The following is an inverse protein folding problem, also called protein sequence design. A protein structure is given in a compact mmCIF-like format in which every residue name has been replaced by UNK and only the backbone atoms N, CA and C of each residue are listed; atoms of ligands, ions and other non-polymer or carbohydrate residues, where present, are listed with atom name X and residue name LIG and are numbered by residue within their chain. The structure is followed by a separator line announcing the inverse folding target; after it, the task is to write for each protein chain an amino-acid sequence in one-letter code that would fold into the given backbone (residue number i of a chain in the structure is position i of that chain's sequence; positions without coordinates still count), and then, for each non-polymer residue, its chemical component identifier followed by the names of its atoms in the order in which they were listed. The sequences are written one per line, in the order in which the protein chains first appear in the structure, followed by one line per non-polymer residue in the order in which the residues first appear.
data_IF_946904432711
#
_entry.id   IF_946904432711
#
_cell.length_a   1.000
_cell.length_b   1.000
_cell.length_c   1.000
_cell.angle_alpha   90.00
_cell.angle_beta   90.00
_cell.angle_gamma   90.00
#
_symmetry.space_group_name_H-M   'P 1'
#
loop_
_entity.id
_entity.type
_entity.pdbx_description
1 polymer ?
#
# COMPACT_ATOMS: atom_id res chain seq x y z
N UNK A 1 -10.70 -3.35 7.18
CA UNK A 1 -9.81 -2.27 8.30
C UNK A 1 -8.44 -2.22 7.63
N UNK A 2 -7.98 -3.32 7.41
CA UNK A 2 -6.47 -2.81 7.49
C UNK A 2 -5.67 -1.83 5.90
N UNK A 3 -7.16 -1.85 5.12
CA UNK A 3 -6.28 -1.01 3.61
C UNK A 3 -5.33 -0.03 4.08
N UNK A 4 -5.08 0.67 5.04
CA UNK A 4 -4.10 1.52 5.08
C UNK A 4 -2.85 1.02 5.41
N UNK A 5 -2.52 -0.77 6.12
CA UNK A 5 -1.60 -1.04 6.59
C UNK A 5 -0.83 -1.89 5.02
N UNK A 6 -2.37 -2.33 4.15
CA UNK A 6 -1.80 -2.53 3.21
C UNK A 6 -0.64 -1.45 2.14
N UNK A 7 -1.81 -0.18 2.31
CA UNK A 7 -1.00 0.64 1.59
C UNK A 7 0.39 1.20 1.99
N UNK A 8 0.70 0.63 3.58
CA UNK A 8 1.85 1.16 3.88
C UNK A 8 2.96 -0.18 3.20
N UNK A 9 2.87 -1.52 3.50
CA UNK A 9 3.13 -2.55 2.96
C UNK A 9 3.78 -2.33 1.63
N UNK A 10 2.92 -1.51 0.50
CA UNK A 10 3.88 -1.11 -0.72
C UNK A 10 3.82 -0.48 -1.11
N UNK A 11 3.69 0.53 -0.42
CA UNK A 11 4.67 1.59 0.27
C UNK A 11 6.62 2.08 0.12
N UNK A 12 6.14 0.75 1.38
CA UNK A 12 7.63 0.19 1.54
C UNK A 12 8.54 -0.74 0.71
N UNK A 13 7.06 -1.30 0.83
CA UNK A 13 7.83 -2.34 -0.86
C UNK A 13 8.85 -1.40 -1.94
N UNK A 14 8.35 -0.65 -2.56
CA UNK A 14 8.20 0.60 -3.33
C UNK A 14 10.14 1.10 -3.40
N UNK A 15 10.35 1.25 -1.91
CA UNK A 15 11.44 1.54 -1.27
C UNK A 15 12.27 0.89 -1.88
N UNK A 16 12.31 -0.48 -1.71
CA UNK A 16 13.67 -1.59 -2.15
C UNK A 16 13.19 -2.13 -3.44
N UNK A 17 12.21 -2.71 -4.28
CA UNK A 17 12.09 -3.20 -5.21
C UNK A 17 10.66 -2.22 -5.86
N UNK A 18 11.36 -1.79 -7.18
CA UNK A 18 10.45 -1.04 -8.38
C UNK A 18 8.98 -1.89 -8.63
N UNK A 19 7.61 -1.22 -8.35
CA UNK A 19 6.30 -1.91 -8.70
C UNK A 19 6.45 -2.95 -9.97
N UNK A 20 7.02 -2.12 -11.07
CA UNK A 20 7.23 -3.11 -12.62
C UNK A 20 7.64 -4.61 -11.95
N UNK A 21 8.60 -4.46 -11.15
CA UNK A 21 9.09 -6.29 -10.91
C UNK A 21 8.47 -6.80 -10.14
N UNK A 22 7.21 -6.44 -9.58
CA UNK A 22 6.31 -7.03 -8.66
C UNK A 22 5.70 -8.36 -9.10
N UNK A 23 5.90 -9.55 -8.47
CA UNK A 23 4.75 -10.25 -9.34
C UNK A 23 3.40 -11.06 -8.22
N UNK A 24 2.54 -11.77 -8.54
CA UNK A 24 1.40 -12.14 -7.33
C UNK A 24 2.20 -12.37 -5.94
N UNK A 25 3.31 -13.16 -6.10
CA UNK A 25 3.86 -13.35 -4.74
C UNK A 25 4.49 -12.43 -4.03
N UNK A 26 4.85 -11.45 -5.19
CA UNK A 26 5.14 -10.27 -3.97
C UNK A 26 4.07 -9.39 -3.44
N UNK A 27 2.75 -9.39 -4.30
CA UNK A 27 1.91 -8.64 -3.77
C UNK A 27 1.07 -9.87 -2.51
N UNK A 28 1.23 -11.20 -2.43
CA UNK A 28 1.09 -11.93 -1.50
C UNK A 28 1.82 -11.40 -0.23
N UNK A 29 3.28 -11.91 -0.09
CA UNK A 29 3.98 -10.92 0.64
C UNK A 29 3.34 -9.50 1.53
N UNK A 30 3.31 -8.50 0.39
CA UNK A 30 3.05 -7.56 0.84
C UNK A 30 1.71 -7.66 1.52
N UNK A 31 0.57 -8.80 1.42
CA UNK A 31 -0.60 -8.99 2.01
C UNK A 31 -0.38 -9.24 3.36
N UNK A 32 0.83 -10.39 3.53
CA UNK A 32 0.51 -10.77 4.80
C UNK A 32 1.72 -9.54 5.69
N UNK A 33 3.06 -8.90 5.41
CA UNK A 33 2.96 -7.92 5.94
C UNK A 33 2.73 -7.15 6.21
N UNK A 34 1.35 -6.61 5.71
CA UNK A 34 0.71 -5.64 6.33
C UNK A 34 -0.44 -5.94 7.43
N UNK A 35 -0.64 -7.48 7.60
CA UNK A 35 -1.55 -8.11 8.42
C UNK A 35 -0.61 -7.99 9.47
N UNK A 36 0.87 -7.98 9.53
CA UNK A 36 1.71 -7.98 11.18
C UNK A 36 2.42 -6.49 11.02
N UNK A 37 2.26 -5.35 9.94
CA UNK A 37 1.99 -4.37 10.72
C UNK A 37 1.50 -3.74 11.19
N UNK A 38 0.48 -3.92 10.71
CA UNK A 38 -0.89 -3.86 11.67
C UNK A 38 -1.02 -4.01 12.98
N UNK A 39 -0.89 -5.26 13.21
CA UNK A 39 -0.93 -5.85 14.51
C UNK A 39 0.08 -5.02 15.59
N UNK A 40 1.20 -4.87 14.90
CA UNK A 40 2.62 -3.80 15.09
C UNK A 40 1.90 -3.04 15.90
N UNK A 41 1.12 -1.92 15.00
CA UNK A 41 0.61 -0.47 15.27
C UNK A 41 -0.38 -0.38 16.43
N UNK A 42 -0.97 -1.64 16.33
CA UNK A 42 -2.48 -1.69 16.96
C UNK A 42 -1.82 -1.31 18.52
N UNK A 43 -0.77 -2.70 18.31
CA UNK A 43 -0.31 -3.10 20.17
C UNK A 43 1.11 -1.96 20.26
N UNK A 44 1.53 -1.48 19.79
CA UNK A 44 2.28 -0.80 20.23
C UNK A 44 1.55 0.55 20.66
N UNK A 45 0.40 1.04 19.89
CA UNK A 45 -0.38 2.21 20.32
C UNK A 45 -1.17 1.87 21.93
N UNK A 46 -1.41 0.74 22.33
CA UNK A 46 -2.05 0.41 23.52
C UNK A 46 -0.72 0.16 24.40
N UNK A 47 0.81 -0.26 23.86
CA UNK A 47 1.16 -0.88 24.99
C UNK A 47 1.93 1.16 25.40
N UNK A 48 2.06 2.05 24.46
CA UNK A 48 2.99 3.68 25.23
C UNK A 48 1.53 4.18 25.33
N UNK A 49 0.35 3.91 25.84
CA UNK A 49 -0.89 5.09 25.81
C UNK A 49 -1.15 5.66 24.42
N UNK A 50 -0.86 5.55 23.13
CA UNK A 50 -0.83 6.08 22.08
C UNK A 50 -2.41 5.98 21.78
N UNK A 51 -2.38 6.18 20.74
CA UNK A 51 -3.77 6.53 19.73
C UNK A 51 -4.70 5.39 19.88
N UNK A 52 -5.70 4.94 20.37
CA UNK A 52 -6.47 3.54 20.46
C UNK A 52 -7.32 3.37 19.21
N UNK A 53 -7.17 2.16 18.44
CA UNK A 53 -7.52 2.02 17.73
C UNK A 53 -8.83 1.33 17.45
N UNK A 54 -10.19 1.89 17.61
CA UNK A 54 -11.28 1.18 18.23
C UNK A 54 -11.86 -0.05 17.13
N UNK A 55 -12.37 -1.00 17.66
CA UNK A 55 -12.32 -2.39 17.40
C UNK A 55 -13.30 -2.29 16.06
N UNK A 56 -13.94 -1.23 15.45
CA UNK A 56 -14.61 -1.22 14.18
C UNK A 56 -14.14 0.22 13.21
N UNK A 57 -13.05 0.35 13.59
CA UNK A 57 -12.58 1.58 13.01
C UNK A 57 -11.04 1.37 12.37
N UNK A 58 -10.76 2.32 11.00
CA UNK A 58 -9.77 2.43 10.10
C UNK A 58 -8.73 2.98 11.09
N UNK A 59 -7.40 2.22 10.32
CA UNK A 59 -6.15 3.22 10.69
C UNK A 59 -6.17 4.39 10.02
N UNK A 60 -6.34 5.38 11.02
CA UNK A 60 -5.85 6.63 10.46
C UNK A 60 -4.10 6.63 10.08
N UNK A 61 -3.93 7.51 9.62
CA UNK A 61 -2.04 8.03 9.39
C UNK A 61 -1.04 8.27 10.98
N UNK A 62 -2.05 8.85 11.77
CA UNK A 62 -1.60 9.42 13.42
C UNK A 62 -1.19 7.72 14.06
N UNK A 63 -1.96 6.75 13.51
CA UNK A 63 -1.40 5.69 14.38
C UNK A 63 -0.43 4.85 13.49
N UNK A 64 0.45 5.65 12.91
CA UNK A 64 1.70 5.59 11.86
C UNK A 64 2.86 5.72 13.57
N UNK A 65 2.68 6.83 14.08
CA UNK A 65 3.24 7.54 14.92
C UNK A 65 4.45 6.48 15.38
N UNK A 66 3.71 5.45 16.47
CA UNK A 66 4.52 4.50 16.91
C UNK A 66 5.62 3.62 16.38
N UNK A 67 5.36 3.52 14.84
CA UNK A 67 6.03 2.99 13.89
C UNK A 67 7.13 4.25 13.17
N UNK A 68 7.35 5.53 13.61
CA UNK A 68 7.40 6.46 12.62
C UNK A 68 8.59 6.11 12.37
N UNK A 69 9.82 6.04 13.61
CA UNK A 69 10.82 6.35 13.52
C UNK A 69 11.86 5.10 13.39
N UNK A 70 10.77 3.61 13.53
CA UNK A 70 11.86 2.35 13.66
C UNK A 70 11.00 1.18 13.24
N UNK A 71 10.97 0.18 12.41
CA UNK A 71 10.22 -0.80 12.37
C UNK A 71 11.28 -1.60 11.09
N UNK A 72 10.42 -2.99 11.32
CA UNK A 72 10.80 -4.04 10.27
C UNK A 72 10.17 -4.19 9.75
N UNK A 73 10.47 -4.73 8.46
CA UNK A 73 9.41 -5.23 7.46
C UNK A 73 10.51 -6.14 6.22
N UNK A 74 10.23 -6.63 5.64
CA UNK A 74 10.54 -7.85 4.26
C UNK A 74 12.63 -7.73 4.87
N UNK A 75 12.53 -8.02 6.50
CA UNK A 75 14.00 -8.32 6.53
C UNK A 75 14.83 -7.23 6.43
N UNK A 76 14.72 -6.00 6.36
CA UNK A 76 15.54 -4.63 5.91
C UNK A 76 14.24 -3.76 7.68
N UNK A 77 15.10 -3.16 8.23
CA UNK A 77 15.16 -1.90 8.97
C UNK A 77 14.39 -0.29 8.29
N UNK A 78 13.41 0.24 8.44
CA UNK A 78 12.49 1.51 7.90
C UNK A 78 12.50 2.50 8.78
N UNK A 79 12.15 3.60 8.35
CA UNK A 79 11.63 4.76 8.65
C UNK A 79 10.73 5.63 7.88
N UNK A 80 9.47 6.18 8.71
CA UNK A 80 8.81 6.66 7.63
C UNK A 80 8.54 8.28 7.87
N UNK A 81 8.19 9.04 6.96
CA UNK A 81 7.56 10.03 6.89
C UNK A 81 6.75 10.76 6.29
N UNK A 82 5.73 11.54 7.29
CA UNK A 82 4.54 12.15 6.76
C UNK A 82 4.11 13.60 8.09
N UNK A 83 3.27 13.93 6.94
CA UNK A 83 2.82 15.29 7.81
C UNK A 83 1.74 14.79 8.57
N UNK A 84 1.44 15.11 10.42
CA UNK A 84 0.33 14.83 11.00
C UNK A 84 -0.97 15.70 10.84
N UNK A 85 -0.58 17.26 10.18
CA UNK A 85 -1.64 18.01 10.09
C UNK A 85 -1.87 18.51 8.93
N UNK A 86 -1.55 18.18 7.93
CA UNK A 86 -1.64 19.05 6.86
C UNK A 86 -2.07 17.87 5.07
N UNK A 87 -2.62 17.34 5.85
CA UNK A 87 -3.88 16.09 4.46
C UNK A 87 -4.11 18.06 3.44
N UNK A 88 -3.92 17.36 2.13
CA UNK A 88 -4.79 17.61 1.19
C UNK A 88 -5.88 17.18 1.13
N UNK A 89 -7.12 18.04 1.07
CA UNK A 89 -8.47 17.82 1.49
C UNK A 89 -8.78 17.98 0.55
N UNK A 90 -10.10 17.60 -0.18
CA UNK A 90 -11.27 18.33 -1.21
C UNK A 90 -12.36 17.01 -1.04
N UNK A 91 -13.51 17.20 -1.72
CA UNK A 91 -14.58 16.23 -2.35
C UNK A 91 -14.26 15.58 -3.86
N UNK A 92 -14.41 14.54 -3.59
CA UNK A 92 -14.50 13.53 -5.18
C UNK A 92 -14.93 14.01 -6.52
N UNK A 93 -16.08 14.79 -6.03
CA UNK A 93 -17.01 15.69 -7.50
C UNK A 93 -15.72 16.86 -7.63
N UNK A 94 -15.20 16.88 -8.03
CA UNK A 94 -14.08 17.63 -8.58
C UNK A 94 -14.68 19.58 -9.00
N UNK A 95 -16.29 19.66 -9.24
CA UNK A 95 -17.19 20.81 -9.51
C UNK A 95 -17.33 21.97 -8.35
N UNK A 96 -16.89 20.71 -7.10
CA UNK A 96 -17.43 21.24 -5.72
C UNK A 96 -16.40 22.04 -5.25
N UNK A 97 -15.32 21.84 -5.89
CA UNK A 97 -14.02 22.28 -5.41
C UNK A 97 -13.49 23.41 -6.08
N UNK A 98 -13.55 24.67 -4.62
CA UNK A 98 -13.39 26.37 -5.29
C UNK A 98 -11.94 26.54 -5.28
N UNK A 99 -10.83 26.00 -4.70
CA UNK A 99 -9.50 26.29 -5.04
C UNK A 99 -8.99 26.62 -3.62
N UNK A 100 -10.26 27.40 -2.74
CA UNK A 100 -9.10 27.88 -1.36
C UNK A 100 -9.05 26.99 0.09
N UNK A 101 -10.17 26.35 0.31
CA UNK A 101 -10.64 25.05 1.45
C UNK A 101 -10.37 23.52 0.40
N UNK A 102 -11.11 23.69 -0.13
CA UNK A 102 -11.02 22.13 -1.04
C UNK A 102 -9.83 22.15 -2.24
N UNK A 103 -9.28 21.32 -2.70
CA UNK A 103 -8.46 21.48 -3.89
C UNK A 103 -9.37 19.79 -4.48
N UNK A 104 -8.81 20.01 -6.40
CA UNK A 104 -9.06 18.48 -6.27
C UNK A 104 -8.26 17.59 -6.63
N UNK A 105 -8.74 16.81 -6.70
CA UNK A 105 -7.85 15.46 -6.55
C UNK A 105 -6.68 15.62 -7.29
N UNK A 106 -6.63 15.78 -8.84
CA UNK A 106 -5.71 16.43 -9.62
C UNK A 106 -4.46 17.55 -9.42
N UNK A 107 -5.10 18.35 -8.34
CA UNK A 107 -4.09 19.29 -7.65
C UNK A 107 -3.54 18.81 -6.44
N UNK A 108 -4.43 17.85 -5.93
CA UNK A 108 -3.61 17.52 -4.80
C UNK A 108 -2.47 16.48 -5.01
N UNK A 109 -2.84 15.00 -5.56
CA UNK A 109 -1.45 14.11 -5.92
C UNK A 109 -0.59 14.88 -7.04
N UNK A 110 -0.93 16.20 -7.89
CA UNK A 110 0.10 16.61 -8.30
C UNK A 110 0.85 17.65 -7.12
N UNK A 111 0.40 18.44 -6.69
CA UNK A 111 1.08 19.09 -5.24
C UNK A 111 2.19 18.11 -4.83
N UNK A 112 1.93 17.06 -4.34
CA UNK A 112 2.46 15.84 -3.49
C UNK A 112 3.60 15.70 -4.37
N UNK A 113 3.50 15.30 -5.73
CA UNK A 113 4.57 14.80 -6.37
C UNK A 113 5.19 15.74 -7.01
N UNK A 114 5.14 16.51 -7.65
CA UNK A 114 5.47 17.84 -8.09
C UNK A 114 6.16 19.01 -7.82
N UNK A 115 5.38 19.40 -6.63
CA UNK A 115 5.52 20.21 -5.83
C UNK A 115 6.62 20.32 -4.56
N UNK A 116 5.84 19.09 -3.73
CA UNK A 116 6.19 19.42 -2.85
C UNK A 116 7.86 17.96 -2.60
N UNK A 117 7.83 17.26 -3.66
CA UNK A 117 9.16 16.47 -4.31
C UNK A 117 8.84 14.67 -3.76
N UNK A 118 7.56 14.36 -2.58
CA UNK A 118 7.28 13.70 -2.30
C UNK A 118 7.24 12.27 -3.43
N UNK A 119 7.28 10.97 -2.91
CA UNK A 119 7.27 10.04 -3.73
C UNK A 119 6.00 8.71 -3.91
N UNK A 120 5.35 9.18 -2.99
CA UNK A 120 3.95 8.09 -2.41
C UNK A 120 3.13 9.11 -1.11
N UNK A 121 2.18 8.71 -1.66
CA UNK A 121 0.86 8.86 -0.38
C UNK A 121 -0.10 7.79 -0.37
N UNK A 122 -1.00 8.53 0.55
CA UNK A 122 -2.49 7.51 0.49
C UNK A 122 -3.42 8.74 0.32
N UNK A 123 -4.23 7.78 -0.80
CA UNK A 123 -5.91 8.53 -0.91
C UNK A 123 -6.81 8.00 -0.01
N UNK A 124 -7.29 8.44 0.74
CA UNK A 124 -8.10 8.13 1.43
C UNK A 124 -9.85 8.37 0.91
N UNK A 125 -11.06 7.82 1.00
CA UNK A 125 -12.12 8.18 0.52
C UNK A 125 -13.39 6.78 0.89
N UNK A 126 -14.18 7.33 1.35
CA UNK A 126 -15.46 6.29 2.04
C UNK A 126 -15.07 4.92 2.53
N UNK A 127 -13.74 5.68 3.71
CA UNK A 127 -13.42 4.51 4.45
C UNK A 127 -12.10 3.58 3.66
N UNK A 128 -11.45 3.33 2.80
CA UNK A 128 -11.09 3.14 2.06
C UNK A 128 -9.65 3.82 2.12
N UNK A 129 -8.67 3.17 2.13
CA UNK A 129 -7.32 3.83 1.57
C UNK A 129 -6.46 3.25 0.22
N UNK A 130 -6.20 3.69 -0.47
CA UNK A 130 -5.58 3.13 -1.56
C UNK A 130 -3.98 3.71 -2.04
N UNK A 131 -2.67 3.15 -2.42
CA UNK A 131 -1.76 3.89 -2.33
C UNK A 131 -1.38 4.32 -4.02
N UNK A 132 -0.92 5.57 -3.80
CA UNK A 132 0.15 6.25 -5.25
C UNK A 132 1.32 6.53 -4.96
N UNK A 133 2.30 5.97 -5.60
CA UNK A 133 3.15 5.80 -5.92
C UNK A 133 3.96 6.72 -7.29
N UNK A 134 5.03 7.50 -7.23
CA UNK A 134 5.58 8.11 -8.42
C UNK A 134 7.12 7.25 -7.98
N UNK A 135 7.43 6.73 -9.13
CA UNK A 135 8.99 5.88 -8.81
C UNK A 135 9.21 5.92 -10.38
N UNK A 136 10.78 6.41 -10.13
CA UNK A 136 11.36 6.46 -11.77
C UNK A 136 10.79 7.79 -12.71
N UNK A 137 10.20 7.27 -13.31
CA UNK A 137 9.36 7.88 -14.44
C UNK A 137 7.66 7.50 -14.85
N UNK A 138 7.09 6.55 -13.70
CA UNK A 138 6.26 5.91 -13.87
C UNK A 138 5.47 6.37 -12.56
N UNK A 139 3.44 6.28 -12.90
CA UNK A 139 2.91 6.47 -11.19
C UNK A 139 2.13 4.76 -11.79
N UNK A 140 2.23 4.28 -10.00
CA UNK A 140 1.45 3.73 -9.53
C UNK A 140 0.15 4.11 -8.37
N UNK A 141 -1.20 2.85 -9.02
CA UNK A 141 -2.14 2.97 -8.05
C UNK A 141 -2.04 1.28 -6.94
N UNK A 142 -2.13 1.64 -5.98
CA UNK A 142 -2.50 -0.02 -5.09
C UNK A 142 -4.03 -0.12 -4.62
N UNK A 143 -4.56 -1.36 -4.46
CA UNK A 143 -5.63 -1.22 -3.88
C UNK A 143 -5.58 -2.55 -3.52
N UNK A 144 -5.80 -2.76 -1.99
CA UNK A 144 -6.28 -4.02 -1.55
C UNK A 144 -7.76 -4.68 -1.97
N UNK A 145 -8.25 -4.21 -2.11
CA UNK A 145 -9.87 -4.29 -2.40
C UNK A 145 -10.28 -4.90 -3.42
N UNK A 146 -9.56 -4.74 -4.51
CA UNK A 146 -10.84 -4.66 -5.92
C UNK A 146 -9.50 -4.31 -6.83
N UNK A 147 -9.13 -4.96 -8.00
CA UNK A 147 -9.33 -4.26 -9.47
C UNK A 147 -9.77 -5.19 -10.06
N UNK A 148 -10.68 -4.32 -10.96
CA UNK A 148 -11.21 -5.60 -12.00
C UNK A 148 -12.29 -3.74 -12.91
N UNK A 149 -12.17 -4.66 -14.33
CA UNK A 149 -12.89 -3.54 -15.34
C UNK A 149 -14.03 -2.93 -14.50
N UNK A 150 -14.50 -1.23 -15.09
CA UNK A 150 -15.17 -0.64 -14.66
C UNK A 150 -16.69 -1.19 -15.42
N UNK A 151 -17.76 -1.05 -14.54
CA UNK A 151 -19.01 -1.62 -14.91
C UNK A 151 -18.87 -3.42 -14.48
N UNK A 152 -17.94 -3.83 -13.78
CA UNK A 152 -17.86 -5.10 -13.03
C UNK A 152 -18.17 -5.40 -11.91
N UNK A 153 -19.76 -5.46 -11.55
CA UNK A 153 -20.70 -5.44 -10.52
C UNK A 153 -19.02 -5.95 -9.37
N UNK A 154 -19.92 -5.00 -8.84
CA UNK A 154 -19.72 -5.16 -7.04
C UNK A 154 -19.42 -6.44 -6.15
N UNK A 155 -19.90 -7.32 -6.41
CA UNK A 155 -20.35 -8.69 -6.30
C UNK A 155 -19.18 -10.08 -6.96
N UNK A 156 -18.27 -10.20 -7.36
CA UNK A 156 -17.91 -10.81 -7.77
C UNK A 156 -16.86 -11.71 -6.56
N UNK A 157 -16.76 -13.02 -6.06
CA UNK A 157 -16.45 -13.60 -5.30
C UNK A 157 -14.76 -13.23 -5.52
N UNK A 158 -13.99 -13.34 -6.04
CA UNK A 158 -12.54 -13.35 -6.45
C UNK A 158 -12.10 -11.81 -6.44
N UNK A 159 -12.00 -11.03 -5.81
CA UNK A 159 -11.72 -9.53 -5.53
C UNK A 159 -10.16 -9.69 -4.99
N UNK A 160 -9.44 -9.47 -5.86
CA UNK A 160 -7.87 -9.36 -6.12
C UNK A 160 -7.00 -8.18 -6.01
N UNK A 161 -6.37 -7.97 -4.66
CA UNK A 161 -5.32 -6.95 -4.52
C UNK A 161 -4.35 -6.73 -6.13
N UNK A 162 -4.45 -5.50 -5.71
CA UNK A 162 -3.69 -5.29 -7.49
C UNK A 162 -2.61 -4.08 -7.43
N UNK A 163 -1.72 -4.14 -7.81
CA UNK A 163 -0.77 -2.53 -8.40
C UNK A 163 -1.31 -2.43 -9.53
N UNK A 164 -1.56 -1.08 -10.25
CA UNK A 164 -1.79 -0.59 -11.65
C UNK A 164 -0.55 0.39 -11.91
N UNK A 165 0.31 -0.28 -13.45
CA UNK A 165 1.31 0.66 -13.27
C UNK A 165 -0.08 1.39 -14.48
N UNK A 166 1.09 3.04 -14.62
CA UNK A 166 0.25 3.91 -15.22
C UNK A 166 1.57 4.73 -15.61
N UNK A 167 1.22 5.03 -17.09
CA UNK A 167 3.00 6.06 -18.18
C UNK A 167 2.48 7.12 -17.97
N UNK A 168 1.57 8.14 -17.31
CA UNK A 168 1.05 9.31 -17.37
C UNK A 168 0.28 9.27 -16.00
N UNK A 169 0.24 10.50 -15.18
CA UNK A 169 -0.03 11.31 -14.55
C UNK A 169 -1.76 11.55 -14.69
N UNK A 170 -2.53 11.76 -15.94
CA UNK A 170 -3.97 11.87 -16.06
C UNK A 170 -4.30 10.38 -16.43
N UNK A 171 -3.19 8.97 -16.49
CA UNK A 171 -4.06 7.97 -16.96
C UNK A 171 -3.70 7.20 -14.52
N UNK A 172 -3.26 7.71 -13.82
CA UNK A 172 -3.14 7.37 -12.70
C UNK A 172 -4.50 8.25 -12.20
N UNK A 173 -4.57 9.58 -12.79
CA UNK A 173 -6.06 10.48 -12.12
C UNK A 173 -7.39 9.57 -12.33
N UNK A 174 -7.20 9.21 -13.65
CA UNK A 174 -7.89 7.99 -14.13
C UNK A 174 -8.62 6.94 -13.10
N UNK A 175 -7.51 6.08 -12.82
CA UNK A 175 -7.09 4.94 -12.36
C UNK A 175 -7.94 5.31 -10.91
N UNK A 176 -7.85 6.35 -10.48
CA UNK A 176 -8.26 6.98 -9.04
C UNK A 176 -9.59 7.33 -8.63
N UNK A 177 -10.10 8.16 -10.15
CA UNK A 177 -11.09 8.69 -9.71
C UNK A 177 -12.30 7.16 -10.18
N UNK A 178 -11.90 6.03 -10.59
CA UNK A 178 -12.25 4.87 -10.79
C UNK A 178 -12.55 4.50 -9.97
N UNK A 179 -11.72 4.44 -8.85
CA UNK A 179 -11.60 3.55 -7.93
C UNK A 179 -12.12 3.82 -6.69
N UNK A 180 -12.28 5.32 -6.40
CA UNK A 180 -13.26 6.62 -5.63
C UNK A 180 -14.82 6.60 -6.32
N UNK A 181 -14.87 6.80 -7.30
CA UNK A 181 -16.07 7.39 -7.86
C UNK A 181 -15.94 8.60 -8.18
N UNK A 182 -16.88 9.38 -8.34
CA UNK A 182 -16.79 11.01 -8.45
C UNK A 182 -18.30 11.64 -7.43
N UNK A 183 -18.31 10.88 -6.36
CA UNK A 183 -19.41 11.36 -5.57
C UNK A 183 -19.21 12.74 -4.74
N UNK A 184 -20.29 13.42 -4.07
CA UNK A 184 -20.36 14.29 -3.30
C UNK A 184 -19.57 13.60 -1.54
N UNK A 185 -18.40 13.20 -1.56
CA UNK A 185 -17.84 12.63 -0.74
C UNK A 185 -16.23 12.87 -0.47
N UNK A 186 -16.03 13.44 0.37
CA UNK A 186 -14.63 14.35 0.98
C UNK A 186 -13.59 12.68 0.28
N UNK A 187 -12.21 12.72 0.32
CA UNK A 187 -11.06 12.37 0.40
C UNK A 187 -10.00 13.20 1.08
N UNK A 188 -8.88 12.77 1.78
CA UNK A 188 -8.15 13.16 1.58
C UNK A 188 -6.61 12.55 1.01
N UNK A 189 -5.42 13.07 0.88
CA UNK A 189 -4.48 12.53 0.33
C UNK A 189 -3.62 13.16 1.67
N UNK A 190 -2.96 12.29 1.61
CA UNK A 190 -1.52 12.17 2.57
C UNK A 190 0.05 11.85 2.08
N UNK A 191 1.02 12.45 2.27
CA UNK A 191 2.36 11.47 2.22
C UNK A 191 2.28 10.54 2.76
N UNK A 192 3.38 9.53 2.47
CA UNK A 192 4.05 9.02 3.26
C UNK A 192 5.19 7.98 2.21
N UNK A 193 6.41 8.71 2.97
CA UNK A 193 7.63 8.28 1.96
C UNK A 193 8.54 7.64 3.37
N UNK A 194 8.57 6.40 2.69
CA UNK A 194 9.41 4.78 3.45
C UNK A 194 10.81 5.41 2.85
N UNK A 195 11.76 5.13 4.00
CA UNK A 195 12.75 5.25 3.98
C UNK A 195 13.57 3.84 4.53
N UNK A 196 14.73 3.56 3.73
CA UNK A 196 15.58 2.10 4.61
C UNK A 196 16.53 2.95 5.26
N UNK A 197 17.01 2.34 6.48
CA UNK A 197 17.89 2.62 7.69
C UNK A 197 18.91 1.65 7.29
N UNK A 198 20.18 2.11 6.23
CA UNK A 198 21.12 2.08 6.14
C UNK A 198 21.77 0.52 7.21
N UNK A 199 21.69 -0.71 7.42
CA UNK A 199 21.53 -1.68 8.12
C UNK A 199 23.03 -1.54 8.95
N UNK A 200 22.95 -1.01 10.28
CA UNK A 200 24.06 -1.43 10.98
C UNK A 200 24.26 -3.42 10.69
N UNK A 201 25.13 -3.31 10.28
CA UNK A 201 25.49 -4.76 9.68
C UNK A 201 25.53 -5.52 11.10
N UNK A 202 24.33 -6.34 11.07
CA UNK A 202 24.39 -7.50 12.27
C UNK A 202 25.39 -8.54 11.68
N UNK A 203 26.43 -8.25 11.98
CA UNK A 203 27.64 -9.00 12.40
C UNK A 203 27.33 -10.20 13.12
N UNK A 204 26.48 -11.43 12.41
CA UNK A 204 26.47 -12.58 12.24
C UNK A 204 28.25 -12.68 12.40
N UNK A 205 28.82 -12.68 13.51
CA UNK A 205 30.31 -12.68 13.52
C UNK A 205 30.67 -14.65 13.07
N UNK A 206 31.02 -14.20 11.49
CA UNK A 206 31.82 -14.91 11.01
C UNK A 206 33.35 -15.09 11.46
N UNK A 207 33.67 -15.68 12.59
CA UNK A 207 35.37 -15.75 12.75
C UNK A 207 35.48 -16.66 11.63
N UNK A 208 36.24 -16.37 10.49
CA UNK A 208 36.55 -17.73 9.81
C UNK A 208 37.62 -17.42 10.10
N UNK A 209 37.94 -18.91 10.70
CA UNK A 209 38.67 -19.82 11.19
C UNK A 209 38.65 -21.20 12.19
N UNK A 210 37.39 -21.51 11.74
CA UNK A 210 37.01 -22.99 11.85
C UNK A 210 36.37 -23.64 11.70
N UNK A 211 35.92 -24.02 10.10
CA UNK A 211 34.96 -24.73 9.99
C UNK A 211 35.34 -26.21 9.14
N UNK A 212 36.38 -26.68 9.77
CA UNK A 212 36.40 -27.97 8.74
C UNK A 212 36.13 -28.78 10.17
N UNK A 213 34.96 -29.80 9.64
CA UNK A 213 34.39 -30.89 10.23
C UNK A 213 32.99 -30.79 11.09
N UNK A 214 32.01 -31.06 10.13
CA UNK A 214 30.94 -31.59 10.42
C UNK A 214 30.08 -31.08 9.56
N UNK A 215 29.16 -31.84 8.57
CA UNK A 215 27.89 -31.44 8.28
C UNK A 215 27.57 -32.97 8.31
N UNK A 216 26.57 -33.17 9.87
CA UNK A 216 25.66 -33.90 10.38
C UNK A 216 24.43 -33.45 9.25
N UNK A 217 24.24 -34.42 8.40
CA UNK A 217 22.64 -34.29 7.72
C UNK A 217 21.76 -35.16 9.41
N UNK A 218 20.74 -34.06 8.69
CA UNK A 218 19.72 -34.55 9.97
C UNK A 218 18.70 -34.75 9.05
N UNK A 219 18.41 -36.55 9.36
CA UNK A 219 17.28 -36.84 8.09
C UNK A 219 15.73 -36.30 8.63
N UNK A 220 14.90 -36.17 7.74
CA UNK A 220 13.57 -35.44 8.27
C UNK A 220 12.60 -36.80 8.81
N UNK A 221 12.86 -36.79 9.86
CA UNK A 221 11.70 -38.13 10.62
C UNK A 221 10.17 -36.97 11.46
N UNK A 222 8.84 -37.42 11.38
CA UNK A 222 8.24 -36.96 12.02
C UNK A 222 7.86 -35.47 12.06
N UNK A 223 7.24 -35.14 10.93
CA UNK A 223 6.08 -34.14 10.62
C UNK A 223 4.61 -34.62 11.33
N UNK A 224 4.79 -34.11 12.80
CA UNK A 224 3.21 -33.60 12.90
C UNK A 224 2.40 -32.51 12.74
N UNK A 225 1.34 -32.95 12.24
CA UNK A 225 0.33 -32.11 11.32
C UNK A 225 -0.13 -30.96 12.16
N UNK A 226 0.87 -29.71 11.39
CA UNK A 226 0.08 -28.18 11.34
C UNK A 226 -0.79 -28.40 10.81
N UNK A 227 -1.97 -27.88 10.92
CA UNK A 227 -3.40 -27.72 10.12
C UNK A 227 -3.08 -27.09 8.88
N UNK A 228 -3.38 -27.74 7.80
CA UNK A 228 -3.11 -26.42 6.19
C UNK A 228 -3.98 -25.44 6.67
N UNK A 229 -3.72 -24.35 6.88
CA UNK A 229 -4.66 -23.56 6.37
C UNK A 229 -4.86 -22.78 4.89
N UNK A 230 -6.22 -23.25 5.00
CA UNK A 230 -5.79 -23.17 2.88
C UNK A 230 -5.85 -22.02 2.26
N UNK A 231 -4.81 -21.05 2.00
CA UNK A 231 -4.79 -20.37 0.88
C UNK A 231 -5.72 -20.70 -0.38
N UNK A 232 -6.48 -20.17 -0.61
CA UNK A 232 -7.37 -20.09 -1.96
C UNK A 232 -6.28 -20.46 -3.02
N UNK A 233 -6.23 -21.14 -3.63
CA UNK A 233 -5.80 -21.60 -5.16
C UNK A 233 -6.36 -20.83 -6.04
N UNK A 234 -5.63 -19.90 -6.75
CA UNK A 234 -6.66 -19.38 -8.11
C UNK A 234 -5.61 -18.68 -8.90
N UNK A 235 -5.51 -19.58 -10.41
CA UNK A 235 -5.48 -19.35 -11.63
C UNK A 235 -4.89 -18.35 -12.84
N UNK A 236 -4.30 -18.53 -13.69
CA UNK A 236 -3.53 -17.65 -14.45
C UNK A 236 -4.13 -16.21 -14.95
N UNK A 237 -3.56 -15.25 -15.37
CA UNK A 237 -3.92 -14.21 -15.83
C UNK A 237 -4.38 -13.95 -16.96
N UNK A 238 -5.93 -13.44 -17.41
CA UNK A 238 -5.87 -13.62 -18.76
C UNK A 238 -5.83 -11.77 -19.11
N UNK A 239 -5.20 -11.38 -20.11
CA UNK A 239 -4.66 -10.16 -20.55
C UNK A 239 -5.88 -10.13 -21.80
N UNK A 240 -6.61 -9.32 -21.40
CA UNK A 240 -7.79 -8.66 -22.31
C UNK A 240 -8.09 -7.76 -22.17
N UNK A 241 -7.55 -6.56 -23.18
CA UNK A 241 -7.97 -4.69 -22.78
C UNK A 241 -9.40 -5.17 -23.89
N UNK A 242 -10.43 -4.26 -23.32
CA UNK A 242 -11.35 -4.27 -23.85
C UNK A 242 -11.84 -2.59 -24.43
N UNK A 243 -11.46 -2.36 -25.43
CA UNK A 243 -12.13 -0.73 -26.28
C UNK A 243 -12.57 0.27 -25.36
N UNK A 244 -11.82 1.33 -26.30
CA UNK A 244 -12.14 2.90 -26.39
C UNK A 244 -13.60 3.07 -26.25
N UNK A 245 -14.32 3.03 -26.16
CA UNK A 245 -15.85 3.91 -26.07
C UNK A 245 -16.68 3.53 -24.74
N UNK A 246 -16.24 4.71 -24.01
CA UNK A 246 -17.25 5.38 -22.95
C UNK A 246 -16.65 6.85 -22.45
N UNK A 247 -16.86 7.59 -24.35
CA UNK A 247 -17.20 9.13 -24.31
C UNK A 247 -18.76 9.06 -24.01
N UNK A 248 -19.14 9.20 -22.94
CA UNK A 248 -20.50 9.45 -22.88
C UNK A 248 -20.80 11.17 -22.79
N UNK A 249 -21.36 11.65 -24.09
CA UNK A 249 -21.60 12.90 -24.45
C UNK A 249 -22.66 12.91 -23.32
N UNK A 250 -22.77 14.62 -23.13
CA UNK A 250 -23.54 15.53 -22.39
C UNK A 250 -24.96 15.40 -22.08
N UNK A 251 -25.75 15.93 -21.76
CA UNK A 251 -26.82 16.81 -21.49
C UNK A 251 -26.69 18.10 -20.66
#
# INVERSE_FOLDING_TARGET
MQCLGMVLANIVRASILEPNRWTTTKLSENMIESDDIYQQIVTENEHRGGLAVEEDSYLEILHMNVIKHDFIMYDSAFSIEYDDNTPYIGILSGSVNDGELARTLKSSINTMFEIDHHKSGVLTAEGYSYGVIHNADKYYFTNSHSCGTAGGKARRPNRKACVLECDTFDELLRVCKRATGSKNVQYTVNYIDAHVKDNIVRNYGIDQEAATQKIVRLQPSQAETVPLIQTSVMAPIDCSEPNVEDEIEIS
#
